data_IF_858629585795
#
_entry.id   IF_858629585795
#
_cell.length_a   1.000
_cell.length_b   1.000
_cell.length_c   1.000
_cell.angle_alpha   90.00
_cell.angle_beta   90.00
_cell.angle_gamma   90.00
#
_symmetry.space_group_name_H-M   'P 1'
#
loop_
_entity.id
_entity.type
_entity.pdbx_description
1 polymer ?
#
# COMPACT_ATOMS: atom_id res chain seq x y z
N UNK A 1 -25.47 -3.92 -2.34
CA UNK A 1 -25.35 -2.90 -1.52
C UNK A 1 -24.95 -1.05 -2.38
N UNK A 2 -25.62 0.18 -2.13
CA UNK A 2 -24.48 1.23 -2.47
C UNK A 2 -23.78 1.51 -1.78
N UNK A 3 -22.37 1.65 -2.36
CA UNK A 3 -20.92 1.54 -1.34
C UNK A 3 -20.52 3.41 -1.86
N UNK A 4 -20.24 3.82 -0.68
CA UNK A 4 -19.55 4.69 -0.77
C UNK A 4 -18.00 5.04 0.12
N UNK A 5 -17.23 4.92 -0.71
CA UNK A 5 -15.78 5.14 -0.45
C UNK A 5 -15.51 6.58 -0.41
N UNK A 6 -14.79 7.11 0.72
CA UNK A 6 -14.40 8.36 0.96
C UNK A 6 -12.78 8.30 0.88
N UNK A 7 -12.47 9.06 -0.06
CA UNK A 7 -10.89 9.14 -0.36
C UNK A 7 -10.58 7.97 -1.01
N UNK A 8 -9.00 7.92 -1.33
CA UNK A 8 -8.41 7.04 -1.84
C UNK A 8 -7.36 6.99 -2.05
N UNK A 9 -6.42 6.72 -0.63
CA UNK A 9 -5.52 6.67 -0.35
C UNK A 9 -4.65 5.18 -1.13
N UNK A 10 -3.34 6.21 -1.59
CA UNK A 10 -2.91 4.94 -2.83
C UNK A 10 -3.35 4.13 -3.20
N UNK A 11 -4.60 4.37 -4.29
CA UNK A 11 -5.55 4.13 -5.15
C UNK A 11 -6.33 1.93 -4.10
N UNK A 12 -5.92 2.24 -3.12
CA UNK A 12 -6.89 1.26 -2.04
C UNK A 12 -7.97 1.14 -2.59
N UNK A 13 -9.10 2.42 -2.42
CA UNK A 13 -10.24 2.23 -2.20
C UNK A 13 -10.64 2.07 -4.26
N UNK A 14 -9.90 2.52 -5.17
CA UNK A 14 -10.51 1.66 -6.25
C UNK A 14 -9.99 0.70 -6.50
N UNK A 15 -8.84 -0.14 -5.98
CA UNK A 15 -9.05 -1.79 -6.26
C UNK A 15 -9.91 -2.21 -5.77
N UNK A 16 -10.44 -1.93 -4.23
CA UNK A 16 -11.51 -2.76 -3.46
C UNK A 16 -12.90 -2.30 -4.29
N UNK A 17 -13.31 -1.37 -4.38
CA UNK A 17 -14.15 -0.91 -5.39
C UNK A 17 -14.62 -1.44 -7.05
N UNK A 18 -13.25 -1.75 -7.46
CA UNK A 18 -13.54 -2.49 -8.66
C UNK A 18 -14.20 -3.99 -8.58
N UNK A 19 -13.68 -4.30 -7.41
CA UNK A 19 -14.01 -6.14 -7.24
C UNK A 19 -15.48 -5.81 -6.81
N UNK A 20 -15.90 -4.81 -5.98
CA UNK A 20 -17.28 -4.97 -5.74
C UNK A 20 -17.98 -4.82 -6.50
N UNK A 21 -17.64 -4.13 -8.01
CA UNK A 21 -18.79 -3.61 -8.49
C UNK A 21 -18.82 -5.11 -9.49
N UNK A 22 -17.60 -5.79 -9.29
CA UNK A 22 -17.38 -7.24 -10.42
C UNK A 22 -18.76 -8.33 -9.33
N UNK A 23 -18.84 -7.77 -8.01
CA UNK A 23 -19.65 -9.12 -6.59
C UNK A 23 -21.04 -8.16 -7.18
N UNK A 24 -21.81 -7.13 -8.11
CA UNK A 24 -23.02 -6.83 -7.91
C UNK A 24 -23.30 -5.56 -7.23
N UNK A 25 -22.21 -5.03 -6.58
CA UNK A 25 -22.55 -3.67 -5.79
C UNK A 25 -22.77 -2.45 -6.65
N UNK A 26 -23.09 -1.43 -6.03
CA UNK A 26 -23.27 -0.09 -6.80
C UNK A 26 -22.01 0.59 -6.10
N UNK A 27 -21.09 1.44 -6.46
CA UNK A 27 -20.03 1.62 -5.63
C UNK A 27 -19.44 2.92 -6.41
N UNK A 28 -19.49 3.91 -5.78
CA UNK A 28 -18.88 4.87 -6.15
C UNK A 28 -17.39 5.91 -4.77
N UNK A 29 -16.42 6.57 -5.45
CA UNK A 29 -15.31 7.02 -4.42
C UNK A 29 -15.48 8.56 -4.89
N UNK A 30 -15.55 9.47 -3.67
CA UNK A 30 -15.54 10.35 -3.42
C UNK A 30 -14.38 10.76 -2.95
N UNK A 31 -13.58 11.86 -3.78
CA UNK A 31 -11.99 12.49 -3.15
C UNK A 31 -12.11 13.84 -2.86
N UNK A 32 -11.86 14.53 -2.02
CA UNK A 32 -11.59 15.55 -1.32
C UNK A 32 -10.26 16.18 -1.34
N UNK A 33 -9.35 15.40 -1.84
CA UNK A 33 -7.73 16.12 -1.76
C UNK A 33 -7.13 15.73 -3.12
N UNK A 34 -7.11 16.91 -3.67
CA UNK A 34 -6.17 16.99 -5.12
C UNK A 34 -4.44 16.17 -4.65
N UNK A 35 -4.27 16.55 -3.95
CA UNK A 35 -2.69 16.43 -4.02
C UNK A 35 -2.43 14.51 -3.48
N UNK A 36 -3.22 14.25 -2.62
CA UNK A 36 -2.48 13.07 -2.06
C UNK A 36 -3.44 12.22 -2.78
N UNK A 37 -5.20 11.98 -2.67
CA UNK A 37 -5.64 11.23 -3.26
C UNK A 37 -6.40 10.95 -4.52
N UNK A 38 -5.93 12.09 -5.27
CA UNK A 38 -6.83 12.08 -6.64
C UNK A 38 -6.41 11.40 -7.76
N UNK A 39 -4.69 11.33 -7.72
CA UNK A 39 -3.84 10.32 -8.37
C UNK A 39 -4.46 9.04 -9.21
N UNK A 40 -5.55 8.92 -8.10
CA UNK A 40 -5.75 7.15 -8.03
C UNK A 40 -7.07 7.33 -8.60
N UNK A 41 -7.66 8.31 -9.26
CA UNK A 41 -8.91 8.59 -9.14
C UNK A 41 -9.95 8.87 -8.10
N UNK A 42 -11.24 8.81 -8.97
CA UNK A 42 -12.40 9.16 -8.21
C UNK A 42 -13.24 10.35 -8.42
N UNK A 43 -14.45 10.67 -7.84
CA UNK A 43 -15.18 12.10 -8.14
C UNK A 43 -14.28 13.23 -7.23
N UNK A 44 -14.06 14.16 -7.90
CA UNK A 44 -13.54 15.14 -7.31
C UNK A 44 -14.25 15.74 -6.81
N UNK A 45 -14.31 16.07 -5.62
CA UNK A 45 -15.22 17.17 -4.83
C UNK A 45 -14.53 18.23 -4.00
N UNK A 46 -14.77 19.46 -4.46
CA UNK A 46 -14.55 20.85 -3.75
C UNK A 46 -15.07 21.16 -2.57
N UNK A 47 -14.33 20.31 -1.68
CA UNK A 47 -15.08 20.79 -0.30
C UNK A 47 -15.03 22.28 0.60
N UNK A 48 -14.46 23.20 -0.41
CA UNK A 48 -14.43 24.38 0.56
C UNK A 48 -15.59 24.91 0.07
N UNK A 49 -16.73 24.36 -1.09
CA UNK A 49 -17.48 25.28 -2.30
C UNK A 49 -18.75 24.76 -0.82
N UNK A 50 -19.38 25.85 -0.53
CA UNK A 50 -20.89 25.05 0.15
C UNK A 50 -21.62 24.76 -0.78
N UNK A 51 -22.10 24.93 -1.89
CA UNK A 51 -22.88 23.89 -2.51
C UNK A 51 -22.41 22.75 -3.11
N UNK A 52 -21.15 22.24 -3.23
CA UNK A 52 -20.39 21.19 -3.36
C UNK A 52 -20.63 20.25 -2.30
N UNK A 53 -20.18 20.94 -1.05
CA UNK A 53 -20.78 19.94 0.27
C UNK A 53 -22.27 19.61 -0.07
N UNK A 54 -23.36 20.66 -0.02
CA UNK A 54 -24.58 20.33 -0.12
C UNK A 54 -24.96 19.10 -0.96
N UNK A 55 -24.43 19.15 -2.43
CA UNK A 55 -24.49 18.47 -2.98
C UNK A 55 -24.51 16.65 -2.84
N UNK A 56 -23.24 17.25 -2.31
CA UNK A 56 -22.30 15.72 -1.73
C UNK A 56 -23.01 14.93 -0.61
N UNK A 57 -23.55 16.10 0.30
CA UNK A 57 -24.37 15.20 1.34
C UNK A 57 -25.84 14.58 1.28
N UNK A 58 -26.27 14.88 -0.52
CA UNK A 58 -27.86 14.80 -0.81
C UNK A 58 -26.92 13.63 -1.00
N UNK A 59 -26.42 13.08 -2.03
CA UNK A 59 -26.03 12.22 -2.72
C UNK A 59 -25.77 11.03 -1.75
N UNK A 60 -24.19 11.24 -0.94
CA UNK A 60 -24.37 10.07 0.27
C UNK A 60 -25.31 9.54 0.82
N UNK A 61 -26.31 10.19 1.20
CA UNK A 61 -27.60 9.63 1.93
C UNK A 61 -28.03 8.54 1.21
N UNK A 62 -27.75 8.44 -0.11
CA UNK A 62 -28.43 7.48 -0.99
C UNK A 62 -27.33 6.01 -0.09
N UNK A 63 -26.37 6.15 -0.16
CA UNK A 63 -25.43 5.04 0.00
C UNK A 63 -25.67 4.25 1.67
N UNK A 64 -25.90 2.94 1.56
CA UNK A 64 -26.13 2.01 2.51
C UNK A 64 -24.62 1.71 3.95
N UNK A 65 -23.27 1.99 2.83
CA UNK A 65 -22.10 1.99 3.35
C UNK A 65 -21.40 3.13 2.98
N UNK A 66 -20.46 3.79 4.83
CA UNK A 66 -19.69 4.77 3.75
C UNK A 66 -18.41 4.42 4.46
N UNK A 67 -17.55 3.99 3.60
CA UNK A 67 -16.22 3.23 3.77
C UNK A 67 -15.07 4.59 4.06
N UNK A 68 -14.35 5.27 5.22
CA UNK A 68 -13.26 5.72 4.73
C UNK A 68 -12.30 5.61 4.63
N UNK A 69 -11.57 5.65 4.02
CA UNK A 69 -9.97 5.78 3.73
C UNK A 69 -9.53 7.24 4.00
N UNK A 70 -8.70 7.42 5.30
CA UNK A 70 -8.16 8.49 5.60
C UNK A 70 -9.20 8.92 6.57
N UNK A 71 -9.38 8.58 7.78
CA UNK A 71 -10.83 9.25 8.08
C UNK A 71 -10.44 10.54 8.75
N UNK A 72 -11.32 11.60 7.82
CA UNK A 72 -11.39 13.44 8.71
C UNK A 72 -12.66 13.23 9.61
N UNK A 73 -12.42 13.96 10.54
CA UNK A 73 -12.79 13.81 11.86
C UNK A 73 -14.12 14.94 11.51
N UNK A 74 -14.15 15.88 11.16
CA UNK A 74 -15.03 16.92 10.82
C UNK A 74 -15.89 16.47 9.71
N UNK A 75 -15.96 16.21 8.91
CA UNK A 75 -16.56 15.75 7.53
C UNK A 75 -17.21 14.49 8.72
N UNK A 76 -16.52 13.28 8.68
CA UNK A 76 -17.57 11.89 9.06
C UNK A 76 -18.26 11.99 10.39
N UNK A 77 -18.11 12.91 11.65
CA UNK A 77 -19.09 13.23 12.77
C UNK A 77 -20.15 14.02 12.02
N UNK A 78 -20.05 14.92 11.19
CA UNK A 78 -21.40 16.00 10.57
C UNK A 78 -21.95 14.77 9.42
N UNK A 79 -21.43 13.90 9.08
CA UNK A 79 -22.30 12.83 8.33
C UNK A 79 -23.16 11.91 8.76
N UNK A 80 -22.16 11.19 10.13
CA UNK A 80 -22.57 10.06 11.14
C UNK A 80 -24.00 10.75 12.38
N UNK A 81 -23.78 12.23 12.43
CA UNK A 81 -24.61 12.63 13.43
C UNK A 81 -26.26 12.54 12.66
N UNK A 82 -26.15 12.75 11.47
CA UNK A 82 -27.03 12.96 10.60
C UNK A 82 -27.93 11.89 9.70
N UNK A 83 -27.28 10.52 9.89
CA UNK A 83 -27.59 8.95 8.78
C UNK A 83 -27.16 7.60 10.12
N UNK A 84 -27.97 7.81 11.33
CA UNK A 84 -27.52 6.97 12.17
C UNK A 84 -27.88 5.27 11.80
N UNK A 85 -28.54 5.28 10.41
CA UNK A 85 -29.07 4.14 10.29
C UNK A 85 -27.96 3.31 9.30
N UNK A 86 -26.98 4.18 8.93
CA UNK A 86 -26.22 3.70 7.65
C UNK A 86 -24.80 3.28 8.69
N UNK A 87 -23.97 2.24 7.73
CA UNK A 87 -22.43 1.36 8.38
C UNK A 87 -21.65 2.46 7.72
N UNK A 88 -20.79 2.40 8.87
CA UNK A 88 -19.49 3.23 8.46
C UNK A 88 -18.15 3.16 9.00
N UNK A 89 -17.06 2.60 7.94
CA UNK A 89 -16.35 1.61 8.85
C UNK A 89 -14.91 3.24 8.38
N UNK A 90 -13.93 2.62 9.34
CA UNK A 90 -12.85 3.63 9.07
C UNK A 90 -11.69 2.46 8.54
N UNK A 91 -10.94 2.92 7.93
CA UNK A 91 -9.93 2.47 6.96
C UNK A 91 -8.97 3.23 7.52
N UNK A 92 -7.42 3.01 7.97
CA UNK A 92 -6.27 3.83 8.71
C UNK A 92 -5.49 3.25 7.66
N UNK A 93 -3.94 4.40 7.41
CA UNK A 93 -3.25 3.91 6.19
C UNK A 93 -2.02 3.75 6.53
N UNK A 94 -2.03 4.49 7.87
CA UNK A 94 -0.28 5.28 8.83
C UNK A 94 -0.27 6.42 9.53
N UNK A 95 0.20 7.03 8.71
CA UNK A 95 0.37 8.86 9.71
C UNK A 95 -1.16 9.20 10.17
N UNK A 96 -2.14 8.91 9.17
CA UNK A 96 -3.48 8.77 9.62
C UNK A 96 -3.90 8.72 11.49
N UNK A 97 -3.29 7.75 11.79
CA UNK A 97 -3.65 6.49 13.31
C UNK A 97 -2.25 6.82 14.10
N UNK A 98 -0.82 6.69 13.62
CA UNK A 98 0.26 6.16 14.45
C UNK A 98 0.21 7.73 14.91
N UNK A 99 0.56 7.26 16.42
CA UNK A 99 0.60 8.13 17.56
C UNK A 99 -0.82 8.75 17.96
N UNK A 100 -2.13 8.26 17.81
CA UNK A 100 -3.05 8.60 18.03
C UNK A 100 -4.42 7.12 18.40
N UNK A 101 -4.78 7.44 19.17
CA UNK A 101 -5.62 6.04 19.70
C UNK A 101 -7.37 6.12 19.11
N UNK A 102 -7.79 5.19 18.57
CA UNK A 102 -9.15 4.64 17.93
C UNK A 102 -9.51 3.42 18.98
N UNK A 103 -10.27 3.18 19.58
CA UNK A 103 -11.35 2.83 20.44
C UNK A 103 -12.46 1.65 19.09
N UNK A 104 -13.11 2.55 18.54
CA UNK A 104 -13.82 1.45 17.40
C UNK A 104 -13.27 0.72 16.45
N UNK A 105 -14.23 0.00 16.27
CA UNK A 105 -13.80 -1.17 15.04
C UNK A 105 -13.65 -0.61 14.08
N UNK A 106 -12.50 -0.80 13.35
CA UNK A 106 -11.59 -0.04 12.28
C UNK A 106 -10.93 -1.26 11.24
N UNK A 107 -10.68 -0.71 10.17
CA UNK A 107 -9.61 -1.70 9.53
C UNK A 107 -8.07 -0.82 9.12
N UNK A 108 -7.18 -1.30 9.53
CA UNK A 108 -5.72 -0.78 9.83
C UNK A 108 -4.60 -1.64 8.55
N UNK A 109 -4.46 -0.80 7.48
CA UNK A 109 -3.54 -1.11 5.95
C UNK A 109 -2.14 -2.37 6.56
N UNK A 110 -1.46 -1.63 8.05
CA UNK A 110 -0.11 -2.04 7.69
C UNK A 110 -0.66 -2.62 9.47
N UNK A 111 -0.33 -3.77 10.14
CA UNK A 111 -0.17 -4.13 11.48
C UNK A 111 0.29 -3.45 12.79
N UNK A 112 1.05 -3.25 12.46
CA UNK A 112 1.82 -1.77 13.55
C UNK A 112 0.47 -1.07 13.57
N UNK A 113 -0.03 -0.43 13.10
CA UNK A 113 -1.26 0.52 13.65
C UNK A 113 -2.40 -0.43 14.64
N UNK A 114 -2.14 -1.61 14.70
CA UNK A 114 -3.32 -2.21 15.55
C UNK A 114 -2.98 -1.89 17.22
N UNK A 115 -1.74 -1.44 17.15
CA UNK A 115 -1.13 -1.19 18.90
C UNK A 115 -2.04 0.36 19.03
N UNK A 116 -2.35 0.68 18.41
CA UNK A 116 -3.23 2.44 18.05
C UNK A 116 -4.89 1.81 18.20
N UNK A 117 -4.98 0.58 18.22
CA UNK A 117 -6.50 0.26 17.84
C UNK A 117 -7.20 -1.11 18.64
N UNK A 118 -7.35 -1.24 19.57
CA UNK A 118 -7.23 -2.56 20.32
C UNK A 118 -8.64 -3.28 19.54
N UNK A 119 -9.18 -2.47 18.79
CA UNK A 119 -10.93 -2.84 18.24
C UNK A 119 -10.89 -3.39 17.01
N UNK A 120 -9.10 -2.74 16.16
CA UNK A 120 -8.96 -2.68 14.85
C UNK A 120 -9.05 -4.54 14.42
N UNK A 121 -9.10 -4.25 12.98
CA UNK A 121 -8.47 -5.83 12.27
C UNK A 121 -7.29 -5.44 10.90
N UNK A 122 -6.49 -5.84 10.96
CA UNK A 122 -5.62 -5.83 10.05
C UNK A 122 -6.33 -5.89 8.54
N UNK A 123 -6.29 -5.35 7.50
CA UNK A 123 -6.97 -5.38 6.47
C UNK A 123 -5.66 -5.19 5.53
N UNK A 124 -4.87 -6.58 5.04
CA UNK A 124 -3.83 -6.98 4.10
C UNK A 124 -3.78 -5.36 3.32
N UNK A 125 -2.95 -4.79 2.26
CA UNK A 125 -3.14 -3.94 1.17
C UNK A 125 -3.40 -4.95 0.01
N UNK A 126 -5.11 -4.49 -0.87
CA UNK A 126 -5.09 -5.44 -2.28
C UNK A 126 -3.81 -5.13 -2.98
N UNK A 127 -3.27 -6.42 -3.52
CA UNK A 127 -2.82 -6.07 -4.99
C UNK A 127 -3.27 -7.07 -5.92
N UNK A 128 -3.65 -5.59 -7.23
CA UNK A 128 -4.37 -6.19 -8.21
C UNK A 128 -2.84 -6.83 -9.43
N UNK A 129 -2.44 -8.07 -9.16
CA UNK A 129 -1.36 -8.93 -9.93
C UNK A 129 -1.82 -8.89 -11.40
N UNK A 130 -2.64 -9.04 -11.15
CA UNK A 130 -3.28 -9.45 -13.08
C UNK A 130 -3.49 -7.85 -13.73
N UNK A 131 -4.12 -6.94 -13.04
CA UNK A 131 -3.93 -5.40 -13.97
C UNK A 131 -2.18 -4.46 -14.16
N UNK A 132 -1.93 -4.84 -13.16
CA UNK A 132 -0.39 -4.66 -12.47
C UNK A 132 0.45 -5.50 -13.85
N UNK A 133 0.60 -6.92 -14.09
CA UNK A 133 1.13 -7.94 -15.04
C UNK A 133 0.46 -6.90 -16.27
N UNK A 134 -0.70 -6.74 -16.76
CA UNK A 134 -1.14 -6.21 -17.82
C UNK A 134 -0.63 -5.25 -18.53
N UNK A 135 -0.49 -4.25 -17.54
CA UNK A 135 -0.42 -2.79 -17.72
C UNK A 135 1.26 -2.71 -17.81
N UNK A 136 2.19 -3.41 -17.16
CA UNK A 136 3.67 -3.96 -17.56
C UNK A 136 3.98 -4.12 -18.98
N UNK A 137 3.25 -4.81 -19.51
CA UNK A 137 3.19 -6.18 -20.72
C UNK A 137 2.28 -5.53 -21.74
N UNK A 138 1.42 -5.03 -21.46
CA UNK A 138 0.50 -4.40 -22.78
C UNK A 138 1.34 -3.35 -24.03
N UNK A 139 2.65 -2.47 -23.29
CA UNK A 139 3.22 -1.21 -23.53
C UNK A 139 3.75 -2.13 -24.69
N UNK A 140 3.59 -1.80 -26.06
CA UNK A 140 4.67 -1.92 -27.33
C UNK A 140 5.50 -1.48 -27.35
N UNK A 141 6.37 -0.95 -26.09
CA UNK A 141 7.50 -1.02 -26.21
C UNK A 141 8.20 -2.07 -25.60
N UNK A 142 9.21 -2.51 -26.07
CA UNK A 142 9.96 -3.89 -26.31
C UNK A 142 10.19 -4.46 -25.08
N UNK A 143 9.62 -5.32 -24.55
CA UNK A 143 10.43 -6.81 -23.61
C UNK A 143 11.15 -6.87 -24.36
N UNK A 144 12.54 -6.09 -23.83
CA UNK A 144 13.98 -7.12 -23.78
C UNK A 144 13.66 -6.93 -22.65
N UNK A 145 13.71 -8.58 -23.07
CA UNK A 145 13.87 -9.77 -21.76
C UNK A 145 15.80 -9.64 -21.71
N UNK A 146 16.31 -8.19 -20.73
CA UNK A 146 17.44 -7.87 -20.21
C UNK A 146 17.79 -8.94 -19.54
N UNK A 147 17.74 -9.73 -19.85
CA UNK A 147 18.50 -10.59 -18.52
C UNK A 147 19.83 -11.38 -18.71
N UNK A 148 20.27 -11.36 -19.87
CA UNK A 148 21.56 -11.75 -20.29
C UNK A 148 22.88 -11.38 -20.51
N UNK A 149 23.15 -10.10 -20.77
CA UNK A 149 24.10 -9.34 -20.59
C UNK A 149 24.42 -8.36 -19.36
N UNK A 150 24.09 -8.12 -18.24
CA UNK A 150 24.13 -6.85 -17.23
C UNK A 150 25.62 -7.34 -16.57
N UNK A 151 26.60 -6.58 -16.75
CA UNK A 151 27.36 -6.86 -15.45
C UNK A 151 27.07 -6.86 -14.44
N UNK A 152 26.52 -6.14 -13.82
CA UNK A 152 25.71 -5.36 -12.06
C UNK A 152 24.54 -5.56 -12.34
N UNK A 153 24.20 -6.20 -11.00
CA UNK A 153 22.46 -6.28 -10.63
C UNK A 153 21.73 -4.81 -10.31
N UNK A 154 21.03 -4.89 -10.52
CA UNK A 154 19.88 -3.43 -10.31
C UNK A 154 19.04 -3.41 -9.33
N UNK A 155 19.13 -2.11 -8.62
CA UNK A 155 18.20 -2.05 -7.55
C UNK A 155 17.56 -1.62 -7.22
N UNK A 156 16.14 -1.43 -7.02
CA UNK A 156 14.93 -0.39 -7.23
C UNK A 156 15.48 0.43 -5.54
N UNK A 157 15.37 1.42 -5.43
CA UNK A 157 15.47 2.36 -4.34
C UNK A 157 14.10 3.46 -4.78
N UNK A 158 12.87 3.25 -3.24
CA UNK A 158 12.40 4.68 -3.43
C UNK A 158 12.85 5.08 -2.14
N UNK A 159 13.07 6.69 -2.57
CA UNK A 159 14.21 7.74 -1.41
C UNK A 159 12.88 8.16 -0.39
N UNK A 160 13.04 7.45 0.39
CA UNK A 160 12.26 7.96 1.77
C UNK A 160 12.60 9.46 2.14
N UNK A 161 13.53 10.03 2.12
CA UNK A 161 14.46 10.58 3.20
C UNK A 161 13.55 12.15 2.85
N UNK A 162 12.60 12.18 2.25
CA UNK A 162 11.89 13.82 1.80
C UNK A 162 10.35 13.39 3.00
N UNK A 163 10.17 12.20 2.94
CA UNK A 163 9.17 12.16 4.24
C UNK A 163 9.75 12.07 5.45
N UNK A 164 11.28 11.28 5.61
CA UNK A 164 11.88 10.41 6.86
C UNK A 164 13.60 10.51 6.84
N UNK A 165 13.98 11.99 7.05
CA UNK A 165 15.25 12.30 6.96
C UNK A 165 16.02 11.53 7.68
N UNK A 166 15.94 10.72 8.83
CA UNK A 166 16.70 9.70 9.38
C UNK A 166 16.93 8.22 8.38
N UNK A 167 15.80 8.29 6.88
CA UNK A 167 16.53 7.07 6.24
C UNK A 167 17.90 7.45 5.27
N UNK A 168 18.34 8.88 5.04
CA UNK A 168 19.33 9.34 4.36
C UNK A 168 20.66 8.53 4.07
N UNK A 169 20.92 7.65 5.76
CA UNK A 169 22.20 6.88 5.55
C UNK A 169 21.79 6.11 4.97
N UNK A 170 21.49 5.69 4.51
CA UNK A 170 21.19 4.07 3.54
C UNK A 170 21.01 4.80 1.73
N UNK A 171 21.22 5.78 1.80
CA UNK A 171 21.12 6.26 0.39
C UNK A 171 22.83 5.96 0.03
N UNK A 172 23.51 6.94 1.31
CA UNK A 172 24.58 7.16 1.37
C UNK A 172 25.77 5.73 0.78
N UNK A 173 25.27 4.60 1.67
CA UNK A 173 25.69 3.10 1.61
C UNK A 173 25.11 2.77 0.31
N UNK A 174 24.21 2.65 -0.42
CA UNK A 174 23.51 2.60 -1.86
C UNK A 174 24.82 3.22 -2.80
N UNK A 175 25.38 4.79 -2.79
CA UNK A 175 26.11 5.69 -3.41
C UNK A 175 27.35 4.66 -3.39
N UNK A 176 27.58 4.14 -1.98
CA UNK A 176 28.83 3.49 -2.21
C UNK A 176 29.64 2.69 -2.87
N UNK A 177 28.40 1.50 -2.70
CA UNK A 177 28.48 0.19 -3.50
C UNK A 177 27.90 0.12 -4.83
N UNK A 178 27.18 1.76 -5.70
CA UNK A 178 27.51 1.77 -7.12
C UNK A 178 28.38 2.11 -7.66
N UNK A 179 29.06 3.19 -6.20
CA UNK A 179 30.29 3.72 -6.98
C UNK A 179 31.88 2.71 -7.06
N UNK A 180 31.55 1.35 -6.25
CA UNK A 180 32.32 0.15 -5.89
C UNK A 180 32.03 -0.58 -7.35
N UNK A 181 30.95 -0.36 -8.07
CA UNK A 181 30.50 -1.03 -9.58
C UNK A 181 30.10 -2.39 -8.92
N UNK A 182 29.34 -2.33 -7.92
CA UNK A 182 28.69 -4.15 -6.91
C UNK A 182 27.06 -4.11 -7.55
N UNK A 183 26.50 -2.87 -8.38
CA UNK A 183 25.27 -2.89 -8.28
C UNK A 183 24.44 -1.54 -9.20
N UNK A 184 23.88 -1.34 -9.74
CA UNK A 184 22.88 -0.52 -10.12
C UNK A 184 22.03 0.12 -9.32
N UNK A 185 21.81 1.71 -9.26
CA UNK A 185 20.92 2.06 -8.47
C UNK A 185 19.74 2.42 -9.19
N UNK A 186 18.62 2.29 -9.01
CA UNK A 186 17.53 2.65 -9.99
C UNK A 186 16.65 3.36 -9.06
N UNK A 187 16.38 4.76 -8.85
CA UNK A 187 15.47 5.83 -7.95
C UNK A 187 14.28 6.14 -8.58
N UNK A 188 13.36 5.37 -7.62
CA UNK A 188 11.69 5.43 -8.39
C UNK A 188 11.18 6.26 -7.17
N UNK A 189 11.14 7.63 -8.03
CA UNK A 189 11.12 9.27 -7.62
C UNK A 189 10.06 9.78 -8.26
N UNK A 190 8.80 10.10 -7.85
CA UNK A 190 8.02 11.19 -8.60
C UNK A 190 7.48 10.40 -10.23
N UNK A 191 7.66 9.38 -10.34
CA UNK A 191 7.09 8.45 -11.33
C UNK A 191 5.59 8.48 -11.24
N UNK A 192 5.15 8.17 -12.44
CA UNK A 192 3.53 7.67 -13.16
C UNK A 192 3.66 6.50 -12.24
N UNK A 193 2.61 5.98 -11.28
CA UNK A 193 2.77 4.44 -10.75
C UNK A 193 2.91 3.02 -12.06
N UNK A 194 2.55 3.43 -13.23
CA UNK A 194 2.95 2.11 -14.08
C UNK A 194 4.53 2.64 -14.44
N UNK A 195 4.98 3.55 -14.74
CA UNK A 195 6.25 3.31 -15.03
C UNK A 195 7.23 3.34 -13.44
N UNK A 196 6.87 3.30 -12.69
CA UNK A 196 7.13 3.14 -11.27
C UNK A 196 7.15 1.57 -11.21
N UNK A 197 6.10 0.72 -11.19
CA UNK A 197 6.29 -0.23 -11.84
C UNK A 197 7.35 -1.08 -12.63
N UNK A 198 7.23 -0.70 -13.96
CA UNK A 198 8.13 -1.21 -15.05
C UNK A 198 9.38 -0.73 -14.24
N UNK A 199 9.87 0.41 -13.87
CA UNK A 199 11.08 0.12 -13.14
C UNK A 199 11.78 -0.77 -12.61
N UNK A 200 10.73 -0.47 -10.90
CA UNK A 200 10.79 -1.87 -10.37
C UNK A 200 10.97 -3.39 -10.57
N UNK A 201 10.12 -3.72 -11.99
CA UNK A 201 10.16 -4.91 -13.04
C UNK A 201 11.99 -5.42 -13.82
N UNK A 202 12.13 -4.69 -13.63
CA UNK A 202 12.70 -3.82 -14.64
C UNK A 202 14.67 -4.52 -13.42
N UNK A 203 14.32 -4.16 -12.14
CA UNK A 203 15.35 -4.45 -11.28
C UNK A 203 15.53 -5.84 -10.46
N UNK A 204 16.40 -6.09 -9.83
CA UNK A 204 16.77 -7.57 -9.14
C UNK A 204 16.58 -7.27 -7.77
N UNK A 205 16.66 -6.46 -7.05
CA UNK A 205 15.85 -6.59 -5.89
C UNK A 205 15.18 -5.23 -5.23
N UNK A 206 14.64 -4.89 -4.47
CA UNK A 206 13.95 -3.40 -3.86
C UNK A 206 14.61 -3.53 -2.72
N UNK A 207 14.51 -2.25 -2.39
CA UNK A 207 15.00 -2.11 -1.28
C UNK A 207 13.66 -1.06 -0.62
N UNK A 208 13.34 -1.66 0.54
CA UNK A 208 11.77 -1.42 1.45
C UNK A 208 12.35 -0.15 2.35
N UNK A 209 11.56 -0.40 3.34
CA UNK A 209 11.51 0.91 4.78
C UNK A 209 12.52 0.02 5.69
N UNK A 210 13.80 0.96 6.21
CA UNK A 210 14.64 0.28 7.17
C UNK A 210 13.91 1.33 7.83
N UNK A 211 12.39 1.36 9.22
CA UNK A 211 12.33 2.40 9.78
C UNK A 211 11.56 1.79 10.81
N UNK A 212 13.08 1.78 12.15
CA UNK A 212 12.50 0.87 13.91
C UNK A 212 11.06 1.29 14.37
N UNK A 213 10.91 2.60 14.00
CA UNK A 213 9.73 3.24 14.69
C UNK A 213 8.38 2.77 14.39
N UNK A 214 8.60 2.61 12.66
CA UNK A 214 7.67 1.85 12.20
C UNK A 214 7.16 0.69 12.20
N UNK A 215 8.11 -0.18 12.07
CA UNK A 215 8.35 -1.60 12.26
C UNK A 215 7.68 -2.19 11.07
N UNK A 216 6.92 -1.74 10.24
CA UNK A 216 6.34 -2.54 9.11
C UNK A 216 6.49 -1.79 7.52
N UNK A 217 6.54 -2.67 6.46
CA UNK A 217 6.99 -2.44 4.94
C UNK A 217 5.57 -1.56 4.70
N UNK A 218 5.51 -0.86 3.36
CA UNK A 218 4.19 -0.59 2.42
C UNK A 218 4.16 -1.32 1.66
N UNK A 219 3.27 -0.45 0.51
CA UNK A 219 2.63 -0.73 -0.82
C UNK A 219 3.84 -0.87 -1.93
N UNK A 220 4.94 -0.65 -1.85
CA UNK A 220 6.04 -0.40 -3.00
C UNK A 220 6.75 -1.68 -2.57
N UNK A 221 6.98 -2.23 -1.47
CA UNK A 221 7.63 -3.29 -0.96
C UNK A 221 6.48 -4.67 -1.27
N UNK A 222 5.48 -4.60 -1.09
CA UNK A 222 4.55 -5.61 -1.62
C UNK A 222 4.27 -5.39 -2.96
N UNK A 223 4.62 -4.56 -3.76
CA UNK A 223 4.22 -4.32 -5.38
C UNK A 223 5.72 -5.35 -5.97
N UNK A 224 6.84 -4.53 -5.07
CA UNK A 224 8.27 -5.41 -5.26
C UNK A 224 8.22 -7.14 -5.29
N UNK A 225 7.11 -8.03 -4.45
CA UNK A 225 6.76 -8.54 -3.97
C UNK A 225 5.85 -9.55 -5.30
N UNK A 226 4.64 -8.71 -5.59
CA UNK A 226 4.26 -9.36 -6.50
C UNK A 226 4.66 -9.52 -7.90
N UNK A 227 5.74 -9.01 -8.23
CA UNK A 227 6.76 -8.79 -9.50
C UNK A 227 7.76 -10.33 -8.98
N UNK A 228 8.01 -10.51 -8.17
CA UNK A 228 8.99 -11.63 -7.68
C UNK A 228 10.20 -11.39 -7.16
N UNK A 229 10.62 -10.20 -7.42
CA UNK A 229 11.62 -9.25 -6.57
C UNK A 229 12.21 -9.50 -5.16
N UNK A 230 12.97 -10.22 -4.61
CA UNK A 230 13.17 -10.21 -3.31
C UNK A 230 13.78 -8.93 -2.55
N UNK A 231 12.70 -8.21 -1.61
CA UNK A 231 12.57 -7.10 -0.63
C UNK A 231 14.09 -7.40 0.46
N UNK A 232 14.74 -6.18 0.63
CA UNK A 232 15.29 -6.47 1.46
C UNK A 232 14.47 -4.83 2.40
N UNK A 233 14.00 -5.19 4.02
CA UNK A 233 13.63 -4.04 4.49
C UNK A 233 13.64 -4.36 6.29
N UNK A 234 13.26 -3.31 6.70
CA UNK A 234 12.94 -3.60 8.39
C UNK A 234 11.70 -4.10 8.85
N UNK A 235 11.30 -5.09 9.79
CA UNK A 235 10.35 -5.81 10.48
C UNK A 235 10.69 -5.70 11.76
N UNK A 236 9.83 -5.13 12.35
CA UNK A 236 10.27 -5.78 14.00
C UNK A 236 9.73 -7.09 14.43
N UNK A 237 10.75 -7.56 15.32
CA UNK A 237 10.62 -8.81 15.81
C UNK A 237 9.65 -9.71 16.23
N UNK A 238 8.12 -9.09 17.01
CA UNK A 238 6.96 -8.81 17.32
C UNK A 238 6.41 -9.25 16.21
N UNK A 239 6.26 -8.07 15.23
CA UNK A 239 5.30 -8.59 13.77
C UNK A 239 5.59 -9.48 13.11
N UNK A 240 7.37 -9.74 12.89
CA UNK A 240 7.68 -11.17 12.21
C UNK A 240 7.39 -11.79 12.76
N UNK A 241 7.44 -12.25 13.68
CA UNK A 241 6.89 -13.08 14.68
C UNK A 241 5.71 -13.70 14.15
N UNK A 242 4.75 -12.94 14.29
CA UNK A 242 3.34 -13.20 13.98
C UNK A 242 3.13 -13.19 12.81
N UNK A 243 3.25 -12.49 11.35
CA UNK A 243 2.94 -12.51 10.35
C UNK A 243 3.91 -13.01 9.40
N UNK A 244 5.52 -12.96 9.51
CA UNK A 244 6.24 -13.93 9.22
C UNK A 244 6.58 -13.59 7.41
N UNK A 245 6.74 -12.40 6.81
CA UNK A 245 6.81 -11.92 5.55
C UNK A 245 7.75 -12.39 5.40
N UNK A 246 7.92 -12.43 4.05
CA UNK A 246 9.10 -13.20 3.44
C UNK A 246 9.74 -11.83 2.48
N UNK A 247 10.64 -11.45 3.37
CA UNK A 247 11.65 -10.19 3.20
C UNK A 247 12.79 -10.56 3.78
N UNK A 248 14.15 -10.12 3.32
CA UNK A 248 15.10 -10.11 3.81
C UNK A 248 15.22 -9.20 4.82
N UNK A 249 15.35 -9.54 6.12
CA UNK A 249 15.40 -8.53 7.37
C UNK A 249 16.66 -7.90 7.34
N UNK A 250 16.23 -6.88 7.67
CA UNK A 250 17.46 -5.74 8.09
C UNK A 250 17.16 -4.73 8.83
N UNK A 251 18.40 -4.27 9.83
CA UNK A 251 18.62 -3.14 10.24
C UNK A 251 19.29 -1.98 9.92
N UNK A 252 19.52 -0.92 10.10
CA UNK A 252 19.98 -0.05 10.09
C UNK A 252 22.02 -0.03 10.13
N UNK A 253 21.70 -0.60 11.11
CA UNK A 253 23.50 -0.80 11.44
C UNK A 253 24.24 -2.46 10.59
N UNK A 254 23.45 -3.23 10.23
CA UNK A 254 23.73 -4.73 9.18
C UNK A 254 23.10 -3.88 8.06
N UNK A 255 22.77 -3.30 7.38
CA UNK A 255 22.39 -2.77 6.23
C UNK A 255 23.02 -3.03 4.90
N UNK A 256 24.06 -2.76 4.96
CA UNK A 256 24.98 -2.63 4.34
C UNK A 256 25.66 -4.10 4.04
N UNK A 257 26.40 -4.88 5.55
CA UNK A 257 26.13 -6.13 5.14
C UNK A 257 25.28 -7.05 4.70
N UNK A 258 23.80 -6.90 5.01
CA UNK A 258 22.67 -7.36 4.75
C UNK A 258 22.33 -7.71 3.07
N UNK A 259 22.74 -6.21 2.59
CA UNK A 259 22.62 -5.83 0.89
C UNK A 259 23.72 -6.87 0.39
N UNK A 260 25.23 -6.79 0.84
CA UNK A 260 26.19 -7.37 0.02
C UNK A 260 25.78 -8.70 -0.13
N UNK A 261 25.46 -9.50 1.18
CA UNK A 261 25.08 -11.27 1.10
C UNK A 261 24.25 -11.37 -0.02
N UNK A 262 22.66 -10.45 0.57
CA UNK A 262 21.89 -10.71 -0.72
C UNK A 262 22.37 -9.69 -2.26
N UNK A 263 23.07 -9.54 -2.45
CA UNK A 263 23.91 -9.43 -3.87
C UNK A 263 24.95 -10.46 -4.35
N UNK A 264 25.17 -11.35 -3.45
CA UNK A 264 26.14 -12.54 -3.64
C UNK A 264 25.27 -13.92 -3.67
N UNK A 265 24.51 -13.32 -3.06
CA UNK A 265 23.21 -14.79 -2.55
C UNK A 265 22.01 -15.03 -3.70
N UNK A 266 22.57 -15.88 -5.18
CA UNK A 266 20.89 -15.52 -6.28
C UNK A 266 20.30 -16.68 -5.86
N UNK A 267 20.68 -18.08 -4.73
CA UNK A 267 19.73 -18.97 -4.50
C UNK A 267 18.79 -18.08 -3.07
N UNK A 268 18.83 -17.21 -2.44
CA UNK A 268 18.31 -16.92 -1.30
C UNK A 268 17.51 -15.56 -2.12
N UNK A 269 18.07 -14.72 -3.24
CA UNK A 269 16.89 -14.16 -4.19
C UNK A 269 15.82 -14.53 -4.82
N UNK A 270 16.32 -15.43 -5.63
CA UNK A 270 15.49 -16.82 -6.31
C UNK A 270 14.18 -16.93 -5.22
N UNK A 271 14.78 -17.56 -3.91
CA UNK A 271 14.09 -18.19 -2.98
C UNK A 271 12.99 -16.87 -1.92
N UNK A 272 13.15 -15.88 -2.29
CA UNK A 272 12.85 -14.65 -1.79
C UNK A 272 11.61 -13.99 -2.72
N UNK A 273 12.02 -13.96 -3.78
CA UNK A 273 11.36 -13.56 -4.81
C UNK A 273 10.14 -14.72 -5.24
N UNK A 274 10.65 -16.06 -4.96
CA UNK A 274 9.19 -16.83 -4.88
C UNK A 274 8.44 -16.90 -3.79
N UNK A 275 8.80 -16.80 -2.63
CA UNK A 275 7.76 -16.72 -1.53
C UNK A 275 7.05 -15.38 -1.64
N UNK A 276 8.09 -14.32 -1.85
CA UNK A 276 7.30 -12.98 -1.69
C UNK A 276 6.13 -12.68 -3.04
N UNK A 277 6.34 -13.45 -3.64
CA UNK A 277 5.13 -13.50 -4.86
C UNK A 277 3.72 -14.03 -4.35
N UNK A 278 4.12 -15.50 -3.78
CA UNK A 278 3.36 -16.32 -3.03
C UNK A 278 2.37 -15.79 -1.62
N UNK A 279 3.33 -15.24 -1.04
CA UNK A 279 3.12 -14.42 -0.19
C UNK A 279 1.84 -13.36 -0.54
N UNK A 280 2.14 -12.60 -1.79
CA UNK A 280 0.81 -11.88 -2.50
C UNK A 280 -0.09 -12.08 -2.40
N UNK A 281 -0.33 -13.39 -3.13
CA UNK A 281 -1.87 -14.41 -4.08
C UNK A 281 -2.45 -14.43 -2.45
N UNK A 282 -1.50 -15.21 -1.53
CA UNK A 282 -2.34 -15.58 -0.80
C UNK A 282 -2.71 -14.38 0.42
N UNK A 283 -2.08 -13.75 1.19
CA UNK A 283 -2.42 -12.55 1.65
C UNK A 283 -3.41 -11.40 1.17
N UNK A 284 -2.87 -10.62 0.00
CA UNK A 284 -3.17 -9.55 -0.70
C UNK A 284 -4.00 -9.53 -1.82
N UNK A 285 -4.19 -10.72 -2.14
CA UNK A 285 -5.08 -11.06 -3.27
C UNK A 285 -6.60 -10.22 -3.10
N UNK A 286 -7.25 -9.61 -4.60
CA UNK A 286 -8.32 -8.31 -4.52
C UNK A 286 -9.64 -9.28 -3.77
N UNK A 287 -9.97 -10.19 -4.30
CA UNK A 287 -10.97 -11.31 -3.87
C UNK A 287 -10.74 -11.26 -2.38
N UNK A 288 -9.60 -11.73 -1.90
CA UNK A 288 -9.60 -12.02 -0.12
C UNK A 288 -9.58 -10.91 0.36
N UNK A 289 -9.10 -9.84 0.04
CA UNK A 289 -9.13 -8.37 0.55
C UNK A 289 -10.48 -8.19 1.08
N UNK A 290 -11.08 -8.15 -0.21
CA UNK A 290 -12.39 -7.84 -0.63
C UNK A 290 -13.92 -8.19 0.61
N UNK A 291 -12.93 -9.41 0.40
CA UNK A 291 -13.91 -10.03 1.06
C UNK A 291 -14.02 -10.18 2.58
N UNK A 292 -13.31 -9.16 3.35
CA UNK A 292 -12.56 -9.13 4.72
C UNK A 292 -13.11 -8.08 5.05
N UNK A 293 -13.53 -7.24 3.80
CA UNK A 293 -13.93 -5.49 3.94
C UNK A 293 -15.58 -5.85 4.19
N UNK A 294 -16.15 -6.44 2.77
CA UNK A 294 -17.69 -7.27 2.99
C UNK A 294 -18.04 -7.88 4.36
N UNK A 295 -17.19 -8.99 5.29
CA UNK A 295 -17.46 -9.26 6.35
C UNK A 295 -17.93 -8.26 7.35
N UNK A 296 -16.38 -7.09 7.44
CA UNK A 296 -16.37 -5.76 8.13
C UNK A 296 -17.78 -5.26 8.36
N UNK A 297 -18.15 -5.42 6.93
CA UNK A 297 -19.72 -4.43 6.63
C UNK A 297 -20.99 -5.09 7.06
N UNK A 298 -20.83 -6.17 7.40
CA UNK A 298 -21.50 -6.98 7.65
C UNK A 298 -21.92 -6.98 9.52
N UNK A 299 -20.51 -7.07 9.91
CA UNK A 299 -20.43 -6.91 11.23
C UNK A 299 -20.76 -5.42 11.99
N UNK A 300 -20.67 -4.96 11.42
CA UNK A 300 -21.13 -2.94 11.43
C UNK A 300 -22.52 -3.28 11.50
N UNK A 301 -23.34 -3.80 10.47
CA UNK A 301 -24.79 -3.70 10.07
C UNK A 301 -25.34 -4.72 11.45
N UNK A 302 -25.02 -5.45 12.51
CA UNK A 302 -25.65 -6.26 13.22
C UNK A 302 -24.84 -5.46 14.82
N UNK A 303 -24.34 -4.49 14.66
CA UNK A 303 -23.92 -3.86 15.59
C UNK A 303 -24.90 -2.27 15.82
N UNK A 304 -25.49 -2.27 15.04
CA UNK A 304 -26.09 -0.67 14.52
C UNK A 304 -27.90 -1.08 14.57
#
# INVERSE_FOLDING_TARGET
MKIAHINNTSGIASIIAKEQKKQGHEVDIFVFNKIIHSQFGGNMINYKSPFARWNLFKKIKEYEVWHYHYPYGSLKRSLEKRNKDKVYLKHYHGGDLRGKYDNDFCLVSTPDLLKYSPNGKWLPTPIDIGEMKGEIFSSPERNETIQEDRCHLRIAHYPYYENFPSTDYYSKTLLTLAHEKKCEIVEILRLPHIQALKAVNSCDIVIGKILPDVGWFGKFELEGMALGKPVIAYVSDELYKVYKPPIYRTTKESFKKDLENLLEDISERQRLGKEGSGYIRNFHSVESVTKIVQESYNLLHTMN
#
